data_IF_137125298250
#
_entry.id   IF_137125298250
#
_cell.length_a   1.000
_cell.length_b   1.000
_cell.length_c   1.000
_cell.angle_alpha   90.00
_cell.angle_beta   90.00
_cell.angle_gamma   90.00
#
_symmetry.space_group_name_H-M   'P 1'
#
loop_
_entity.id
_entity.type
_entity.pdbx_description
1 polymer ?
#
# COMPACT_ATOMS: atom_id res chain seq x y z
N UNK A 1 20.15 -21.77 7.74
CA UNK A 1 20.28 -19.86 7.85
C UNK A 1 19.02 -19.82 8.45
N UNK A 2 18.89 -19.16 9.19
CA UNK A 2 17.73 -18.78 10.72
C UNK A 2 16.99 -18.09 9.62
N UNK A 3 15.70 -18.09 8.81
CA UNK A 3 14.32 -16.80 8.66
C UNK A 3 14.75 -16.31 10.40
N UNK A 4 14.56 -15.13 10.34
CA UNK A 4 14.74 -14.06 10.96
C UNK A 4 13.17 -14.41 11.78
N UNK A 5 12.58 -14.80 12.86
CA UNK A 5 11.12 -14.99 13.61
C UNK A 5 10.86 -13.49 13.65
N UNK A 6 9.87 -13.53 12.63
CA UNK A 6 9.23 -11.73 13.15
C UNK A 6 8.40 -11.77 14.16
N UNK A 7 7.83 -12.61 14.52
CA UNK A 7 7.47 -12.78 15.96
C UNK A 7 8.43 -12.61 17.19
N UNK A 8 9.72 -12.65 17.40
CA UNK A 8 10.52 -11.83 17.75
C UNK A 8 10.82 -10.53 17.78
N UNK A 9 10.07 -9.69 16.76
CA UNK A 9 10.38 -8.33 16.36
C UNK A 9 9.11 -7.77 16.59
N UNK A 10 7.89 -8.22 16.39
CA UNK A 10 6.23 -7.54 16.31
C UNK A 10 5.90 -8.73 17.04
N UNK A 11 4.78 -7.45 17.60
CA UNK A 11 3.51 -8.26 18.20
C UNK A 11 2.77 -8.86 17.28
N UNK A 12 2.00 -10.06 17.34
CA UNK A 12 1.13 -10.65 16.51
C UNK A 12 -0.49 -9.99 17.23
N UNK A 13 -1.24 -9.96 16.17
CA UNK A 13 -2.42 -9.23 16.47
C UNK A 13 -3.37 -10.50 15.96
N UNK A 14 -4.43 -10.54 16.86
CA UNK A 14 -5.37 -12.25 16.57
C UNK A 14 -6.70 -11.85 16.68
N UNK A 15 -7.42 -10.31 16.61
CA UNK A 15 -8.39 -10.04 16.70
C UNK A 15 -9.37 -10.84 15.46
N UNK A 16 -8.99 -10.68 14.35
CA UNK A 16 -9.39 -11.09 12.85
C UNK A 16 -9.01 -12.84 12.56
N UNK A 17 -8.36 -13.38 13.09
CA UNK A 17 -8.21 -14.35 13.09
C UNK A 17 -9.30 -15.23 12.78
N UNK A 18 -9.96 -15.48 13.87
CA UNK A 18 -11.28 -16.46 13.91
C UNK A 18 -12.35 -15.58 12.53
N UNK A 19 -12.70 -14.56 12.05
CA UNK A 19 -13.25 -14.08 11.05
C UNK A 19 -12.83 -14.28 9.77
N UNK A 20 -10.85 -14.03 9.33
CA UNK A 20 -10.18 -14.49 8.49
C UNK A 20 -10.83 -16.54 8.26
N UNK A 21 -10.52 -17.03 9.26
CA UNK A 21 -10.75 -18.63 9.47
C UNK A 21 -11.81 -19.16 8.93
N UNK A 22 -12.84 -17.95 8.97
CA UNK A 22 -14.12 -18.84 8.64
C UNK A 22 -14.54 -18.76 6.63
N UNK A 23 -14.88 -19.85 6.54
CA UNK A 23 -15.03 -20.52 5.15
C UNK A 23 -16.01 -19.62 4.24
N UNK A 24 -17.03 -19.09 5.02
CA UNK A 24 -18.24 -18.32 4.40
C UNK A 24 -17.62 -16.90 4.50
N UNK A 25 -18.76 -16.16 3.26
CA UNK A 25 -17.83 -14.59 3.27
C UNK A 25 -18.96 -13.66 4.18
N UNK A 26 -20.04 -14.13 4.13
CA UNK A 26 -20.77 -13.55 4.98
C UNK A 26 -20.45 -13.54 6.39
N UNK A 27 -20.57 -15.23 6.99
CA UNK A 27 -20.08 -15.00 8.37
C UNK A 27 -18.94 -14.10 8.41
N UNK A 28 -17.92 -14.16 7.49
CA UNK A 28 -16.61 -13.41 7.86
C UNK A 28 -16.95 -12.30 7.83
N UNK A 29 -17.26 -11.65 6.85
CA UNK A 29 -17.77 -9.95 7.01
C UNK A 29 -19.13 -9.75 8.57
N UNK A 30 -19.48 -10.51 9.19
CA UNK A 30 -20.52 -10.26 10.56
C UNK A 30 -19.20 -10.05 11.31
N UNK A 31 -18.15 -11.72 11.55
CA UNK A 31 -17.06 -11.48 12.37
C UNK A 31 -15.97 -10.32 12.76
N UNK A 32 -15.89 -9.84 11.09
CA UNK A 32 -15.32 -8.45 11.09
C UNK A 32 -15.67 -7.39 11.80
N UNK A 33 -17.28 -7.06 11.83
CA UNK A 33 -17.56 -5.95 12.22
C UNK A 33 -17.62 -6.10 13.85
N UNK A 34 -17.75 -7.36 14.14
CA UNK A 34 -17.74 -7.47 15.80
C UNK A 34 -16.30 -7.55 16.20
N UNK A 35 -15.17 -7.51 15.33
CA UNK A 35 -14.20 -7.73 16.27
C UNK A 35 -13.52 -5.72 16.18
N UNK A 36 -13.75 -5.31 15.19
CA UNK A 36 -13.38 -4.00 15.25
C UNK A 36 -13.41 -3.04 15.97
N UNK A 37 -14.35 -2.94 16.98
CA UNK A 37 -14.51 -2.07 17.89
C UNK A 37 -13.62 -2.23 18.96
N UNK A 38 -13.05 -3.43 19.20
CA UNK A 38 -12.03 -4.19 20.53
C UNK A 38 -10.66 -4.04 20.00
N UNK A 39 -10.63 -3.88 18.44
CA UNK A 39 -9.36 -3.86 17.96
C UNK A 39 -8.83 -2.38 18.10
N UNK A 40 -10.21 -1.72 17.78
CA UNK A 40 -9.60 0.18 17.86
C UNK A 40 -9.80 0.49 19.25
N UNK A 41 -10.17 -0.01 20.17
CA UNK A 41 -9.92 0.30 21.43
C UNK A 41 -8.21 0.17 21.73
N UNK A 42 -8.06 -1.41 21.82
CA UNK A 42 -6.94 -1.99 21.73
C UNK A 42 -5.88 -1.29 21.20
N UNK A 43 -6.00 -1.08 19.92
CA UNK A 43 -4.67 -0.33 18.81
C UNK A 43 -4.74 1.15 19.08
N UNK A 44 -5.50 2.32 19.58
CA UNK A 44 -5.61 3.32 20.56
C UNK A 44 -5.07 3.16 21.30
N UNK A 45 -4.96 2.03 22.65
CA UNK A 45 -4.10 2.15 23.88
C UNK A 45 -2.52 1.72 23.81
N UNK A 46 -2.24 1.25 22.44
CA UNK A 46 -0.92 0.86 22.50
C UNK A 46 -0.13 2.21 22.27
N UNK A 47 -0.66 3.65 21.84
CA UNK A 47 0.24 4.83 21.49
C UNK A 47 -0.35 5.40 20.38
N UNK A 48 0.44 6.07 19.69
CA UNK A 48 0.77 6.66 18.48
C UNK A 48 2.10 6.69 17.55
N UNK A 49 1.52 6.51 16.37
CA UNK A 49 3.39 7.07 15.45
C UNK A 49 3.78 7.99 15.69
N UNK A 50 5.28 8.65 15.98
CA UNK A 50 5.84 9.48 16.45
C UNK A 50 5.78 10.71 14.91
N UNK A 51 5.90 9.90 13.52
CA UNK A 51 5.45 10.90 11.95
C UNK A 51 4.75 9.89 11.42
N UNK A 52 4.09 10.39 10.67
CA UNK A 52 3.42 9.45 9.49
C UNK A 52 3.40 10.98 7.95
N UNK A 53 3.65 10.34 7.45
CA UNK A 53 3.96 11.55 6.09
C UNK A 53 3.86 10.89 4.61
N UNK A 54 2.89 11.41 3.81
CA UNK A 54 2.86 10.73 2.01
C UNK A 54 3.59 11.46 1.28
N UNK A 55 4.38 10.96 -0.06
CA UNK A 55 4.98 11.63 -0.52
C UNK A 55 4.27 10.92 -2.33
N UNK A 56 4.21 11.74 -2.97
CA UNK A 56 3.53 11.37 -4.08
C UNK A 56 4.76 10.89 -4.98
N UNK A 57 4.96 9.91 -5.63
CA UNK A 57 5.98 9.10 -6.49
C UNK A 57 5.47 9.20 -8.22
N UNK A 58 4.57 8.89 -8.53
CA UNK A 58 3.98 9.32 -9.74
C UNK A 58 3.01 8.75 -10.09
N UNK A 59 2.13 9.68 -11.06
CA UNK A 59 0.89 9.57 -12.02
C UNK A 59 0.79 9.12 -12.76
N UNK A 60 0.19 7.81 -13.21
CA UNK A 60 0.22 7.45 -14.29
C UNK A 60 -1.19 6.52 -14.92
N UNK A 61 -1.38 6.14 -15.58
CA UNK A 61 -2.77 5.77 -16.66
C UNK A 61 -2.94 4.21 -16.36
N UNK A 62 -4.40 4.18 -15.34
CA UNK A 62 -4.48 2.54 -14.97
C UNK A 62 -6.08 2.19 -15.42
N UNK A 63 -6.27 1.47 -15.69
CA UNK A 63 -7.72 1.03 -16.70
C UNK A 63 -8.79 0.58 -15.35
N UNK A 64 -9.42 1.56 -15.84
CA UNK A 64 -11.05 2.30 -14.92
C UNK A 64 -11.83 1.04 -14.52
N UNK A 65 -11.94 0.14 -15.99
CA UNK A 65 -12.52 -1.31 -15.46
C UNK A 65 -11.92 -2.13 -14.31
N UNK A 66 -10.61 -1.97 -13.74
CA UNK A 66 -10.28 -2.65 -12.93
C UNK A 66 -10.71 -1.50 -11.24
N UNK A 67 -10.10 -0.41 -11.89
CA UNK A 67 -9.87 0.22 -10.12
C UNK A 67 -11.47 0.81 -9.66
N UNK A 68 -12.43 0.80 -10.73
CA UNK A 68 -13.71 1.54 -10.45
C UNK A 68 -14.99 0.17 -10.40
N UNK A 69 -14.56 -1.29 -9.92
CA UNK A 69 -15.14 -2.22 -10.30
C UNK A 69 -16.78 -2.00 -10.67
N UNK A 70 -16.85 -2.15 -11.65
CA UNK A 70 -18.44 -1.92 -12.01
C UNK A 70 -19.11 -0.82 -12.14
N UNK A 71 -18.95 -0.04 -11.23
CA UNK A 71 -19.71 1.61 -10.39
C UNK A 71 -19.39 2.49 -11.48
N UNK A 72 -18.05 2.91 -12.18
CA UNK A 72 -17.86 4.29 -12.96
C UNK A 72 -18.88 4.06 -14.42
N UNK A 73 -19.40 5.47 -14.34
CA UNK A 73 -20.32 5.75 -15.50
C UNK A 73 -19.71 6.42 -17.01
N UNK A 74 -18.55 6.74 -16.83
CA UNK A 74 -17.37 7.44 -16.78
C UNK A 74 -16.91 6.72 -18.76
N UNK A 75 -17.60 6.88 -20.20
CA UNK A 75 -16.88 6.50 -21.12
C UNK A 75 -15.44 6.21 -21.27
N UNK A 76 -14.18 6.68 -20.48
CA UNK A 76 -12.87 6.37 -21.07
C UNK A 76 -12.51 4.72 -20.75
N UNK A 77 -11.53 4.60 -21.13
CA UNK A 77 -10.95 2.83 -20.66
C UNK A 77 -9.80 3.32 -19.52
N UNK A 78 -9.51 4.56 -19.34
CA UNK A 78 -8.37 4.81 -18.65
C UNK A 78 -8.47 6.00 -17.31
N UNK A 79 -8.48 5.78 -16.17
CA UNK A 79 -8.34 6.72 -15.08
C UNK A 79 -6.68 7.12 -14.99
N UNK A 80 -6.12 8.49 -14.16
CA UNK A 80 -5.32 8.42 -13.52
C UNK A 80 -4.87 8.06 -12.15
N UNK A 81 -4.14 7.79 -11.64
CA UNK A 81 -4.17 7.75 -10.37
C UNK A 81 -2.65 7.76 -9.92
N UNK A 82 -2.03 8.55 -8.92
CA UNK A 82 -1.02 8.75 -8.14
C UNK A 82 -0.42 7.48 -7.21
N UNK A 83 0.55 7.14 -7.37
CA UNK A 83 1.12 6.11 -6.59
C UNK A 83 2.01 6.76 -5.27
N UNK A 84 2.46 6.78 -4.38
CA UNK A 84 3.06 7.17 -3.17
C UNK A 84 3.36 6.16 -2.38
N UNK A 85 4.69 6.76 -1.92
CA UNK A 85 5.21 6.37 -0.16
C UNK A 85 4.59 6.69 0.60
N UNK A 86 4.96 6.57 1.43
CA UNK A 86 4.43 6.82 2.96
C UNK A 86 5.93 6.55 3.91
N UNK A 87 6.48 7.79 4.71
CA UNK A 87 7.29 7.70 5.42
C UNK A 87 6.96 7.34 7.47
N UNK A 88 6.73 6.53 7.67
CA UNK A 88 6.09 6.03 9.55
C UNK A 88 7.47 6.31 9.92
N UNK A 89 7.38 6.58 11.01
CA UNK A 89 8.38 6.29 12.57
C UNK A 89 7.51 6.24 13.69
N UNK A 90 7.79 5.83 14.34
CA UNK A 90 7.51 5.40 15.88
C UNK A 90 9.02 5.31 16.59
N UNK A 91 8.60 5.63 18.14
CA UNK A 91 9.29 5.51 19.59
C UNK A 91 9.24 4.06 19.59
N UNK A 92 10.37 3.06 20.01
CA UNK A 92 9.97 1.55 20.76
C UNK A 92 11.68 1.80 21.82
N UNK A 93 11.82 0.95 22.61
CA UNK A 93 13.06 0.14 23.09
C UNK A 93 14.30 1.49 23.23
N UNK A 94 13.89 2.74 23.49
CA UNK A 94 14.48 3.86 23.42
C UNK A 94 15.18 4.50 22.05
N UNK A 95 14.25 3.74 20.73
CA UNK A 95 14.88 4.47 19.84
C UNK A 95 13.44 4.93 18.80
N UNK A 96 13.80 5.72 17.47
CA UNK A 96 13.40 5.85 16.32
C UNK A 96 13.10 4.51 15.46
N UNK A 97 12.04 3.96 15.16
CA UNK A 97 12.19 3.02 13.49
C UNK A 97 11.27 4.05 12.85
N UNK A 98 11.94 3.30 11.48
CA UNK A 98 11.62 4.15 10.10
C UNK A 98 11.75 3.02 9.35
N UNK A 99 9.91 3.02 9.04
CA UNK A 99 9.51 2.51 8.05
C UNK A 99 9.47 3.42 7.00
N UNK A 100 9.44 2.46 5.39
CA UNK A 100 9.00 3.25 4.54
C UNK A 100 8.25 2.19 3.64
N UNK A 101 6.77 2.45 3.47
CA UNK A 101 5.64 1.87 2.95
C UNK A 101 5.44 2.52 1.47
N UNK A 102 5.56 1.50 0.33
CA UNK A 102 5.02 1.87 -1.05
C UNK A 102 6.55 2.61 -1.40
N UNK A 103 8.05 2.04 -1.01
CA UNK A 103 9.02 2.84 -2.00
C UNK A 103 9.63 2.56 -3.08
N UNK A 104 8.24 2.56 -4.12
CA UNK A 104 8.48 2.14 -5.54
C UNK A 104 9.24 2.52 -5.74
N UNK A 105 9.97 1.99 -6.88
CA UNK A 105 11.44 2.08 -8.03
C UNK A 105 10.13 1.98 -9.24
N UNK A 106 10.11 3.46 -9.47
CA UNK A 106 8.85 3.50 -10.86
C UNK A 106 9.40 2.99 -12.03
N UNK A 107 10.95 3.12 -12.42
CA UNK A 107 11.21 2.78 -13.53
C UNK A 107 11.66 1.38 -13.93
N UNK A 108 12.18 0.47 -12.72
CA UNK A 108 12.06 -0.56 -12.59
C UNK A 108 10.92 -1.19 -12.70
N UNK A 109 9.35 -0.90 -12.44
CA UNK A 109 8.40 -1.12 -12.30
C UNK A 109 7.72 -1.10 -13.51
N UNK A 110 8.68 0.06 -14.49
CA UNK A 110 8.00 -0.13 -15.76
C UNK A 110 8.14 -1.65 -16.39
N UNK A 111 8.94 -2.30 -16.03
CA UNK A 111 9.31 -3.44 -16.91
C UNK A 111 8.25 -4.68 -16.30
N UNK A 112 6.99 -4.55 -16.23
CA UNK A 112 6.14 -5.51 -15.36
C UNK A 112 5.61 -5.89 -16.27
N UNK A 113 5.14 -7.14 -17.17
CA UNK A 113 4.35 -7.21 -17.92
C UNK A 113 3.03 -6.31 -18.38
N UNK A 114 2.73 -6.18 -17.84
CA UNK A 114 1.48 -5.27 -18.12
C UNK A 114 1.93 -3.86 -18.61
N UNK A 115 2.87 -2.65 -17.60
CA UNK A 115 3.50 -2.03 -18.17
C UNK A 115 4.79 -1.62 -20.02
N UNK A 116 5.26 -2.83 -19.41
CA UNK A 116 6.03 -3.02 -21.09
C UNK A 116 5.70 -3.21 -21.97
N UNK A 117 4.18 -3.99 -22.16
CA UNK A 117 3.21 -4.16 -23.33
C UNK A 117 2.45 -3.02 -23.02
N UNK A 118 2.12 -1.51 -22.43
CA UNK A 118 1.94 -0.59 -22.50
C UNK A 118 2.55 0.46 -23.29
N UNK A 119 3.96 0.60 -23.18
CA UNK A 119 5.02 1.30 -23.94
C UNK A 119 5.26 0.55 -25.32
N UNK A 120 5.66 -0.81 -25.37
CA UNK A 120 5.68 -1.39 -26.47
C UNK A 120 4.66 -0.81 -27.52
N UNK A 121 3.27 -0.73 -27.18
CA UNK A 121 1.87 -0.40 -27.93
C UNK A 121 1.83 0.92 -27.90
N UNK A 122 2.29 1.67 -27.19
CA UNK A 122 2.06 3.04 -27.47
C UNK A 122 3.71 3.98 -27.70
N UNK A 123 4.51 3.60 -27.34
CA UNK A 123 5.93 3.78 -27.43
C UNK A 123 6.54 4.78 -26.31
N UNK A 124 7.27 4.83 -25.88
CA UNK A 124 8.27 5.43 -24.70
C UNK A 124 7.87 6.55 -24.61
N UNK A 125 7.79 7.63 -25.54
CA UNK A 125 7.52 8.58 -25.57
C UNK A 125 6.41 9.15 -25.12
N UNK A 126 5.09 8.81 -25.23
CA UNK A 126 3.88 8.53 -25.49
C UNK A 126 3.64 8.36 -23.61
N UNK A 127 4.34 7.02 -23.58
CA UNK A 127 4.24 6.78 -21.93
C UNK A 127 4.35 7.30 -21.16
N UNK A 128 6.36 7.80 -21.02
CA UNK A 128 6.61 8.01 -20.22
C UNK A 128 6.65 9.82 -20.14
N UNK A 129 6.37 10.88 -21.02
CA UNK A 129 6.31 12.11 -21.40
C UNK A 129 4.44 12.41 -21.09
N UNK A 130 3.63 11.60 -21.95
CA UNK A 130 2.21 12.53 -22.24
C UNK A 130 1.33 11.83 -21.01
N UNK A 131 1.56 10.71 -21.12
CA UNK A 131 0.43 9.78 -19.93
C UNK A 131 0.78 9.90 -18.58
N UNK A 132 2.08 9.66 -18.17
CA UNK A 132 2.78 9.67 -16.66
C UNK A 132 3.24 11.13 -16.54
N UNK A 133 3.27 11.52 -15.08
CA UNK A 133 4.04 12.50 -14.84
C UNK A 133 4.82 12.29 -13.34
N UNK A 134 5.99 12.34 -12.97
CA UNK A 134 7.08 12.16 -12.32
C UNK A 134 7.38 12.92 -11.50
N UNK A 135 7.13 12.78 -9.95
CA UNK A 135 7.41 13.88 -8.84
C UNK A 135 8.85 13.43 -8.35
N UNK A 136 9.56 13.80 -7.43
CA UNK A 136 10.44 13.29 -6.94
C UNK A 136 11.11 11.47 -6.96
N UNK A 137 11.95 11.18 -6.91
CA UNK A 137 12.12 9.74 -6.65
C UNK A 137 12.08 9.51 -4.79
N UNK A 138 12.40 8.05 -4.46
CA UNK A 138 12.49 7.76 -3.17
C UNK A 138 13.92 8.23 -2.29
N UNK A 139 14.57 8.46 -2.92
CA UNK A 139 16.31 9.19 -2.87
C UNK A 139 15.62 10.62 -2.63
N UNK A 140 15.32 10.99 -3.33
CA UNK A 140 15.32 12.70 -3.04
C UNK A 140 14.11 12.96 -2.00
N UNK A 141 12.97 12.46 -2.05
CA UNK A 141 11.95 12.23 -1.30
C UNK A 141 12.79 12.16 0.31
N UNK A 142 13.80 11.23 0.72
CA UNK A 142 14.38 11.12 2.23
C UNK A 142 15.54 12.00 2.32
N UNK A 143 16.02 12.69 1.23
CA UNK A 143 17.28 13.74 1.34
C UNK A 143 16.19 14.66 1.87
N UNK A 144 15.27 15.27 1.17
CA UNK A 144 14.19 16.49 1.58
C UNK A 144 13.98 16.74 3.37
N UNK A 145 13.54 15.51 3.96
CA UNK A 145 13.51 15.49 4.89
C UNK A 145 14.64 14.61 6.19
N UNK A 146 15.74 14.55 5.64
CA UNK A 146 17.01 14.67 6.33
C UNK A 146 17.12 13.52 6.29
N UNK A 147 16.58 12.65 5.86
CA UNK A 147 16.65 11.04 6.28
C UNK A 147 17.82 10.26 4.98
N UNK A 148 18.87 9.73 5.76
CA UNK A 148 19.89 8.81 4.36
C UNK A 148 19.35 7.61 4.80
N UNK A 149 20.13 6.47 3.90
CA UNK A 149 19.51 5.14 3.81
C UNK A 149 19.60 4.21 4.40
N UNK A 150 20.71 4.60 5.80
CA UNK A 150 21.24 3.86 6.52
C UNK A 150 20.09 4.31 8.23
N UNK A 151 19.22 4.90 7.52
CA UNK A 151 18.44 5.17 9.18
C UNK A 151 16.64 4.83 8.41
N UNK A 152 16.71 3.84 7.64
CA UNK A 152 15.82 3.25 7.14
C UNK A 152 15.66 1.73 7.78
N UNK A 153 14.98 1.01 8.69
CA UNK A 153 14.97 0.04 9.41
C UNK A 153 14.35 -0.91 8.42
N UNK A 154 12.97 -0.29 8.13
CA UNK A 154 12.10 -1.45 7.49
C UNK A 154 11.59 -0.62 6.24
N UNK A 155 11.15 -1.79 4.97
CA UNK A 155 10.15 -1.22 3.59
C UNK A 155 8.92 -2.14 3.54
N UNK A 156 8.18 -1.60 3.61
CA UNK A 156 6.83 -2.90 3.63
C UNK A 156 6.22 -2.06 1.74
N UNK A 157 5.49 -3.15 0.91
CA UNK A 157 4.43 -2.73 0.15
C UNK A 157 3.12 -3.47 0.23
N UNK A 158 2.19 -2.86 -0.28
CA UNK A 158 0.29 -3.45 0.60
C UNK A 158 0.51 -5.07 0.07
N UNK A 159 1.09 -4.90 -1.35
CA UNK A 159 1.04 -6.46 -2.26
C UNK A 159 2.74 -5.88 -3.03
N UNK A 160 2.83 -7.47 -3.90
CA UNK A 160 4.22 -7.18 -4.72
C UNK A 160 3.95 -6.85 -6.11
N UNK A 161 2.49 -6.32 -7.09
CA UNK A 161 2.06 -5.84 -7.88
C UNK A 161 3.45 -5.25 -8.38
N UNK A 162 3.77 -5.59 -9.56
CA UNK A 162 4.96 -4.34 -9.97
C UNK A 162 6.19 -3.59 -9.52
N UNK A 163 6.23 -4.87 -8.19
CA UNK A 163 7.64 -4.27 -7.65
C UNK A 163 9.21 -4.86 -8.01
N UNK A 164 10.32 -4.03 -7.82
CA UNK A 164 11.52 -4.95 -7.94
C UNK A 164 12.16 -4.33 -6.86
N UNK A 165 12.70 -5.10 -5.75
CA UNK A 165 13.31 -4.11 -4.71
C UNK A 165 14.93 -4.67 -4.66
N UNK A 166 15.36 -5.23 -5.57
CA UNK A 166 17.04 -5.51 -6.02
C UNK A 166 17.79 -4.52 -5.54
N UNK A 167 17.15 -3.01 -6.44
CA UNK A 167 17.84 -1.94 -5.54
C UNK A 167 17.88 -1.27 -4.47
N UNK A 168 16.65 -1.64 -3.70
CA UNK A 168 16.63 -1.49 -1.94
C UNK A 168 17.28 -1.79 -1.30
N UNK A 169 16.98 -3.34 -1.80
CA UNK A 169 17.74 -4.64 -0.86
C UNK A 169 19.20 -5.59 -1.66
N UNK A 170 19.53 -5.03 -2.23
CA UNK A 170 20.77 -5.54 -3.07
C UNK A 170 20.32 -7.23 -3.28
N UNK A 171 21.64 -8.09 -4.07
CA UNK A 171 20.99 -9.22 -4.61
C UNK A 171 22.94 -9.75 -4.47
N UNK A 172 21.97 -11.19 -4.32
CA UNK A 172 23.26 -12.35 -4.15
C UNK A 172 24.48 -12.48 -5.88
N UNK A 173 23.38 -12.13 -6.54
CA UNK A 173 24.37 -12.11 -7.92
C UNK A 173 24.00 -11.16 -9.09
N UNK A 174 24.63 -11.09 -9.96
CA UNK A 174 24.89 -10.34 -11.06
C UNK A 174 23.19 -9.84 -11.33
N UNK A 175 23.06 -9.02 -12.09
CA UNK A 175 21.18 -8.81 -12.65
C UNK A 175 21.91 -7.84 -14.26
N UNK A 176 21.67 -8.34 -15.06
CA UNK A 176 22.03 -8.26 -16.02
C UNK A 176 21.25 -7.05 -16.78
N UNK A 177 20.07 -6.71 -15.75
CA UNK A 177 19.54 -5.56 -16.35
C UNK A 177 19.67 -4.36 -15.85
N UNK A 178 20.71 -4.23 -14.43
CA UNK A 178 20.72 -3.46 -13.74
C UNK A 178 22.33 -3.40 -13.27
N UNK A 179 22.92 -4.70 -13.06
CA UNK A 179 24.07 -4.45 -12.81
C UNK A 179 24.97 -5.61 -13.33
N UNK A 180 25.38 -5.79 -14.77
CA UNK A 180 25.79 -6.97 -15.29
C UNK A 180 26.80 -7.54 -15.04
N UNK A 181 27.60 -6.96 -14.14
CA UNK A 181 29.38 -7.35 -14.02
C UNK A 181 29.63 -7.55 -12.06
N UNK A 182 28.06 -7.49 -11.32
CA UNK A 182 28.91 -7.70 -9.69
C UNK A 182 26.79 -7.73 -9.03
N UNK A 183 26.94 -8.26 -8.03
CA UNK A 183 25.82 -7.91 -7.68
C UNK A 183 25.14 -6.53 -6.87
N UNK A 184 23.74 -6.61 -7.18
CA UNK A 184 23.48 -5.26 -6.70
C UNK A 184 23.94 -4.71 -5.39
N UNK A 185 24.45 -3.40 -5.47
CA UNK A 185 24.85 -3.23 -3.67
C UNK A 185 23.70 -2.37 -2.83
N UNK A 186 23.07 -3.07 -2.39
CA UNK A 186 22.01 -2.76 -1.46
C UNK A 186 21.70 -0.92 -1.02
N UNK A 187 20.78 -0.29 -1.76
CA UNK A 187 20.41 1.14 -1.19
C UNK A 187 20.03 1.25 0.33
N UNK A 188 19.49 0.48 0.79
CA UNK A 188 19.02 0.91 2.08
C UNK A 188 19.21 -0.60 2.92
N UNK A 189 21.08 0.07 3.91
CA UNK A 189 22.24 -1.17 4.18
C UNK A 189 21.43 -1.81 5.07
N UNK A 190 20.41 -1.43 5.57
CA UNK A 190 19.77 -2.03 7.10
C UNK A 190 18.80 -2.43 6.73
N UNK A 191 17.90 -2.02 5.88
CA UNK A 191 16.38 -2.27 5.82
C UNK A 191 16.05 -3.26 5.50
N UNK A 192 15.27 -4.03 6.28
CA UNK A 192 14.28 -5.98 6.03
C UNK A 192 13.08 -5.19 5.24
N UNK A 193 12.81 -6.78 4.31
CA UNK A 193 11.28 -6.45 3.64
C UNK A 193 10.23 -6.73 4.16
N UNK A 194 9.50 -6.60 5.10
CA UNK A 194 8.50 -6.75 5.76
C UNK A 194 7.19 -6.94 5.11
N UNK A 195 6.74 -8.50 4.58
CA UNK A 195 5.87 -9.24 3.70
C UNK A 195 5.59 -10.08 4.17
N UNK A 196 4.34 -10.29 3.81
CA UNK A 196 3.40 -11.67 3.85
C UNK A 196 3.35 -12.45 3.42
N UNK A 197 3.66 -13.49 3.93
CA UNK A 197 4.25 -15.16 3.53
C UNK A 197 3.59 -15.71 2.64
N UNK A 198 1.73 -15.39 2.63
CA UNK A 198 1.23 -15.81 1.75
C UNK A 198 1.30 -15.10 0.72
N UNK A 199 2.16 -13.56 0.34
CA UNK A 199 2.75 -12.95 -0.57
C UNK A 199 3.42 -13.54 -1.54
N UNK A 200 4.54 -13.74 -0.80
CA UNK A 200 5.91 -14.58 -1.17
C UNK A 200 5.52 -15.32 -1.90
N UNK A 201 4.46 -16.69 -0.95
CA UNK A 201 4.44 -18.01 -1.71
C UNK A 201 3.77 -17.79 -2.73
N UNK A 202 3.29 -17.05 -3.34
CA UNK A 202 3.00 -17.25 -4.76
C UNK A 202 3.79 -17.27 -6.04
N UNK A 203 4.40 -16.09 -5.56
CA UNK A 203 5.78 -15.89 -6.36
C UNK A 203 5.86 -17.14 -7.30
N UNK A 204 6.45 -18.40 -7.01
CA UNK A 204 6.58 -19.36 -8.05
C UNK A 204 5.77 -19.96 -8.50
N UNK A 205 4.28 -19.54 -8.26
CA UNK A 205 3.13 -20.48 -8.65
C UNK A 205 1.75 -18.86 -8.82
N UNK A 206 2.50 -18.63 -9.63
CA UNK A 206 1.38 -17.15 -9.81
C UNK A 206 -0.05 -17.63 -10.80
N UNK A 207 -1.54 -17.03 -10.35
CA UNK A 207 -2.51 -17.72 -10.68
C UNK A 207 -2.80 -16.72 -12.51
N UNK A 208 -2.64 -17.75 -13.41
CA UNK A 208 -2.74 -16.47 -14.46
C UNK A 208 -3.17 -15.31 -15.27
N UNK A 209 -4.35 -14.54 -14.36
CA UNK A 209 -5.12 -13.67 -13.88
C UNK A 209 -3.93 -12.45 -13.18
N UNK A 210 -2.88 -13.51 -12.36
CA UNK A 210 -2.00 -12.38 -11.60
C UNK A 210 -0.46 -11.94 -12.32
N UNK A 211 -0.31 -12.98 -13.12
CA UNK A 211 1.14 -13.08 -14.44
C UNK A 211 1.44 -11.99 -14.55
N UNK A 212 0.12 -11.19 -15.02
CA UNK A 212 1.26 -9.78 -15.92
C UNK A 212 1.10 -8.48 -14.82
N UNK A 213 1.04 -8.68 -13.51
CA UNK A 213 0.80 -7.68 -12.34
C UNK A 213 2.42 -8.31 -11.88
N UNK A 214 3.18 -9.46 -12.10
CA UNK A 214 4.18 -9.06 -11.25
C UNK A 214 5.41 -9.28 -12.18
N UNK A 215 6.41 -9.50 -11.56
CA UNK A 215 7.79 -9.86 -11.98
C UNK A 215 8.67 -10.94 -10.84
N UNK A 216 7.89 -11.86 -10.95
CA UNK A 216 8.70 -12.86 -9.94
C UNK A 216 10.10 -13.05 -9.97
N UNK A 217 10.27 -13.26 -11.13
CA UNK A 217 12.33 -13.57 -11.42
C UNK A 217 13.37 -12.44 -10.17
N UNK A 218 12.86 -11.30 -10.45
CA UNK A 218 12.80 -9.78 -8.92
C UNK A 218 13.33 -10.48 -8.16
N UNK A 219 12.85 -11.19 -7.59
CA UNK A 219 12.72 -11.58 -6.25
C UNK A 219 13.81 -12.65 -6.07
N UNK A 220 14.35 -13.39 -6.58
CA UNK A 220 14.77 -15.02 -6.92
C UNK A 220 16.37 -14.92 -6.27
N UNK A 221 16.55 -13.96 -6.15
CA UNK A 221 17.97 -13.21 -5.79
C UNK A 221 18.03 -12.31 -4.46
N UNK A 222 17.03 -12.13 -3.56
CA UNK A 222 17.35 -10.86 -2.77
C UNK A 222 17.96 -11.83 -1.42
N UNK A 223 18.78 -11.44 -0.58
CA UNK A 223 19.22 -12.34 0.48
C UNK A 223 18.70 -12.15 1.75
N UNK A 224 17.81 -13.84 1.96
CA UNK A 224 17.12 -13.98 2.96
C UNK A 224 17.21 -13.27 4.36
N UNK A 225 18.04 -12.85 4.57
CA UNK A 225 18.35 -11.86 6.25
C UNK A 225 17.97 -10.59 5.87
N UNK A 226 17.10 -10.09 4.58
CA UNK A 226 16.65 -8.96 4.45
C UNK A 226 15.29 -9.08 4.14
N UNK A 227 14.71 -10.72 4.21
CA UNK A 227 13.53 -10.61 4.31
C UNK A 227 12.73 -11.01 5.68
N UNK A 228 11.50 -10.23 6.04
CA UNK A 228 11.16 -10.73 7.44
C UNK A 228 9.27 -11.17 6.67
N UNK A 229 9.55 -12.20 7.15
CA UNK A 229 7.87 -12.82 6.86
C UNK A 229 6.69 -12.61 8.02
N UNK A 230 5.41 -12.05 7.45
CA UNK A 230 4.40 -11.84 8.51
C UNK A 230 3.43 -12.42 8.10
N UNK A 231 2.75 -13.82 9.28
CA UNK A 231 1.89 -14.08 8.93
C UNK A 231 0.50 -13.67 9.47
N UNK A 232 -0.91 -12.74 8.86
CA UNK A 232 -1.61 -11.97 9.69
C UNK A 232 -1.23 -11.07 9.86
N UNK A 233 -1.93 -10.12 10.81
CA UNK A 233 -1.75 -9.46 11.46
C UNK A 233 -0.70 -9.23 12.41
N UNK A 234 0.08 -7.75 12.48
CA UNK A 234 0.77 -7.66 13.46
C UNK A 234 1.38 -6.07 13.64
N UNK A 235 1.60 -6.10 14.87
CA UNK A 235 1.89 -4.46 15.63
C UNK A 235 3.68 -4.36 15.61
N UNK A 236 3.46 -3.16 14.41
CA UNK A 236 5.08 -3.23 14.74
C UNK A 236 5.50 -2.14 15.97
N UNK A 237 4.98 -1.66 16.13
CA UNK A 237 5.77 -0.87 17.30
C UNK A 237 3.85 0.35 17.76
N UNK A 238 4.27 1.07 18.65
CA UNK A 238 2.96 2.08 19.11
C UNK A 238 2.39 3.34 18.30
N UNK A 239 1.03 2.46 17.76
CA UNK A 239 0.24 3.41 17.26
C UNK A 239 0.59 2.39 15.73
N UNK A 240 1.34 1.73 15.28
CA UNK A 240 1.61 1.45 14.13
C UNK A 240 1.30 -0.14 13.90
N UNK A 241 0.34 -0.27 12.85
CA UNK A 241 0.25 -1.98 12.48
C UNK A 241 0.45 -2.39 11.08
N UNK A 242 0.82 -3.52 10.98
CA UNK A 242 -0.06 -4.27 9.58
C UNK A 242 -0.83 -5.32 9.67
N UNK A 243 -2.13 -4.89 8.69
CA UNK A 243 -3.17 -5.18 8.94
C UNK A 243 -3.78 -6.69 7.30
N UNK A 244 -3.54 -7.54 8.03
CA UNK A 244 -3.86 -8.66 6.48
C UNK A 244 -5.09 -8.47 6.05
N UNK A 245 -5.26 -7.84 4.79
CA UNK A 245 -6.17 -7.25 3.87
C UNK A 245 -6.69 -7.93 2.70
N UNK A 246 -6.65 -9.50 2.63
CA UNK A 246 -6.23 -10.12 1.44
C UNK A 246 -7.78 -9.30 0.67
N UNK A 247 -7.13 -9.53 -0.92
CA UNK A 247 -8.59 -9.57 -2.32
C UNK A 247 -7.93 -9.05 -3.56
N UNK A 248 -7.00 -7.93 -3.09
CA UNK A 248 -6.17 -7.28 -3.92
C UNK A 248 -5.39 -8.66 -4.36
N UNK A 249 -4.70 -9.07 -3.80
CA UNK A 249 -3.71 -9.92 -3.65
C UNK A 249 -4.22 -11.13 -2.50
N UNK A 250 -3.84 -11.94 -2.19
CA UNK A 250 -3.63 -13.17 -1.45
C UNK A 250 -3.04 -12.83 -0.42
N UNK A 251 -1.71 -11.68 -0.42
CA UNK A 251 -1.10 -11.41 0.71
C UNK A 251 -1.07 -10.36 0.90
N UNK A 252 -2.06 -9.29 0.54
CA UNK A 252 -2.12 -8.14 0.64
C UNK A 252 -2.57 -7.57 1.88
N UNK A 253 -1.62 -6.95 2.36
CA UNK A 253 -2.02 -6.14 3.90
C UNK A 253 -2.01 -4.29 3.61
N UNK A 254 -3.29 -3.85 4.22
CA UNK A 254 -2.80 -2.44 4.91
C UNK A 254 -2.12 -1.77 5.80
N UNK A 255 -1.94 -1.05 5.42
CA UNK A 255 -0.85 0.13 7.29
C UNK A 255 -1.66 0.68 7.97
N UNK A 256 -2.05 0.53 8.88
CA UNK A 256 -2.45 1.44 9.89
C UNK A 256 -1.83 2.15 11.25
N UNK A 257 -2.23 3.25 10.66
CA UNK A 257 -1.64 4.34 11.45
C UNK A 257 -2.10 5.07 12.74
N UNK A 258 -1.81 4.96 13.85
CA UNK A 258 -2.81 6.10 15.13
C UNK A 258 -2.41 7.40 14.79
N UNK A 259 -2.86 8.70 14.44
CA UNK A 259 -2.22 9.43 14.75
C UNK A 259 -2.90 10.74 15.48
N UNK A 260 -2.84 11.75 15.84
CA UNK A 260 -3.57 13.01 16.51
C UNK A 260 -5.19 13.11 15.98
N UNK A 261 -5.22 12.98 14.71
CA UNK A 261 -6.72 13.29 13.81
C UNK A 261 -7.33 11.74 14.45
N UNK A 262 -6.90 10.55 14.86
CA UNK A 262 -7.26 9.12 14.40
C UNK A 262 -6.57 8.04 13.84
N UNK A 263 -7.07 6.57 13.74
CA UNK A 263 -6.52 5.73 13.23
C UNK A 263 -6.76 6.54 11.47
N UNK A 264 -5.47 6.41 10.74
CA UNK A 264 -5.33 6.13 9.28
C UNK A 264 -5.43 4.58 9.16
N UNK A 265 -5.65 4.51 7.57
CA UNK A 265 -5.47 3.44 7.25
C UNK A 265 -5.22 3.22 5.65
N UNK A 266 -4.08 2.51 5.36
CA UNK A 266 -3.53 2.53 3.99
C UNK A 266 -3.09 1.24 2.84
N UNK A 267 -4.23 1.35 1.91
CA UNK A 267 -3.88 -0.02 1.08
C UNK A 267 -4.48 0.54 -0.58
N UNK A 268 -4.07 -0.53 -1.54
CA UNK A 268 -4.60 -0.64 -2.97
C UNK A 268 -6.06 -1.33 -3.08
N UNK A 269 -6.32 -2.01 -2.14
CA UNK A 269 -8.12 -2.36 -2.37
C UNK A 269 -8.52 -1.73 -2.80
N UNK A 270 -8.73 -0.36 -2.49
CA UNK A 270 -9.19 0.61 -3.39
C UNK A 270 -8.40 1.76 -4.11
N UNK A 271 -8.84 2.57 -4.60
CA UNK A 271 -8.42 3.39 -5.47
C UNK A 271 -9.01 5.12 -4.63
N UNK A 272 -9.63 5.00 -3.76
CA UNK A 272 -10.24 6.65 -3.51
C UNK A 272 -10.71 6.34 -2.25
N UNK A 273 -10.75 7.20 -1.61
CA UNK A 273 -11.19 7.42 -0.12
C UNK A 273 -12.95 7.43 0.15
N UNK A 274 -13.95 7.72 -1.43
CA UNK A 274 -14.73 7.87 -1.92
C UNK A 274 -15.29 6.22 -2.02
N UNK A 275 -14.26 5.05 -2.56
CA UNK A 275 -14.69 3.99 -2.88
C UNK A 275 -14.95 3.44 -1.00
N UNK A 276 -13.99 3.68 -0.33
CA UNK A 276 -14.95 3.38 0.61
C UNK A 276 -15.98 3.87 1.79
N UNK A 277 -16.38 5.49 0.80
CA UNK A 277 -18.03 6.05 0.97
C UNK A 277 -18.90 6.37 -0.80
N UNK A 278 -19.03 5.09 -1.33
CA UNK A 278 -19.60 5.47 -2.59
C UNK A 278 -20.84 6.15 -2.33
N UNK A 279 -21.52 6.32 -1.16
CA UNK A 279 -22.90 6.85 -1.27
C UNK A 279 -22.81 8.79 -1.26
N UNK A 280 -21.35 8.78 -0.45
CA UNK A 280 -21.02 10.19 -0.55
C UNK A 280 -19.81 10.20 -1.95
N UNK A 281 -20.24 10.00 -2.81
CA UNK A 281 -18.72 9.90 -3.94
C UNK A 281 -19.56 11.18 -4.60
N UNK A 282 -19.12 12.13 -5.28
CA UNK A 282 -18.94 12.79 -6.59
C UNK A 282 -18.65 12.25 -8.33
N UNK A 283 -18.26 10.77 -8.06
CA UNK A 283 -17.61 10.33 -9.45
C UNK A 283 -19.04 9.87 -9.54
N UNK A 284 -19.65 9.93 -11.15
CA UNK A 284 -20.73 9.66 -11.70
C UNK A 284 -20.54 8.15 -11.80
N UNK A 285 -21.91 7.56 -11.23
CA UNK A 285 -22.08 6.23 -10.92
C UNK A 285 -21.88 5.55 -9.65
N UNK A 286 -21.07 5.98 -8.78
CA UNK A 286 -20.51 5.16 -7.35
C UNK A 286 -21.41 5.29 -6.25
N UNK A 287 -22.18 6.20 -6.54
CA UNK A 287 -23.63 6.24 -5.56
C UNK A 287 -24.71 5.65 -6.01
N UNK A 288 -24.96 5.69 -7.24
CA UNK A 288 -25.88 5.26 -8.04
C UNK A 288 -26.08 3.31 -7.50
N UNK A 289 -24.84 3.11 -7.68
CA UNK A 289 -23.88 1.75 -7.87
C UNK A 289 -24.28 1.01 -6.28
N UNK A 290 -24.00 1.73 -5.34
CA UNK A 290 -23.78 1.35 -3.98
C UNK A 290 -25.30 1.62 -3.68
N UNK A 291 -25.98 2.65 -4.37
CA UNK A 291 -27.94 2.52 -3.79
C UNK A 291 -28.07 1.37 -4.33
N UNK A 292 -28.03 1.09 -5.25
CA UNK A 292 -29.10 -0.27 -6.67
C UNK A 292 -28.63 -1.83 -6.21
N UNK A 293 -26.98 -1.78 -5.30
CA UNK A 293 -26.22 -3.19 -5.05
C UNK A 293 -26.57 -2.71 -3.68
N UNK A 294 -26.41 -2.06 -3.10
CA UNK A 294 -26.67 -2.28 -1.05
C UNK A 294 -25.25 -2.51 -1.18
N UNK A 295 -24.25 -1.84 -1.65
CA UNK A 295 -22.43 -2.27 -1.46
C UNK A 295 -22.26 -1.20 -0.85
N UNK A 296 -21.48 -1.58 0.06
CA UNK A 296 -20.65 -0.24 1.08
C UNK A 296 -19.31 0.32 0.42
N UNK A 297 -19.18 -0.34 -0.33
CA UNK A 297 -17.22 -0.29 -1.10
C UNK A 297 -17.58 -0.41 -2.36
N UNK A 298 -16.55 0.38 -3.40
CA UNK A 298 -16.11 0.39 -4.67
C UNK A 298 -14.80 -0.45 -5.02
N UNK A 299 -14.45 -2.12 -5.09
CA UNK A 299 -12.92 -2.28 -5.01
C UNK A 299 -12.45 -2.06 -6.16
N UNK A 300 -10.90 -2.04 -6.34
CA UNK A 300 -10.47 -2.38 -7.10
C UNK A 300 -9.55 -3.53 -7.40
N UNK A 301 -10.48 -3.78 -8.07
CA UNK A 301 -10.68 -5.63 -8.53
C UNK A 301 -9.60 -5.77 -10.22
N UNK A 302 -8.54 -6.13 -9.78
CA UNK A 302 -7.58 -6.50 -10.85
C UNK A 302 -7.23 -7.80 -11.24
N UNK A 303 -8.35 -8.18 -10.02
CA UNK A 303 -8.44 -9.46 -10.17
C UNK A 303 -9.48 -10.14 -9.61
N UNK A 304 -10.27 -11.26 -10.35
CA UNK A 304 -11.64 -11.29 -9.96
C UNK A 304 -12.04 -12.71 -9.20
N UNK A 305 -11.00 -13.65 -8.65
CA UNK A 305 -10.66 -14.46 -7.95
C UNK A 305 -10.92 -14.25 -6.57
N UNK A 306 -10.76 -13.43 -6.34
CA UNK A 306 -10.50 -13.11 -5.03
C UNK A 306 -11.94 -11.96 -4.11
N UNK A 307 -12.26 -11.48 -5.53
CA UNK A 307 -13.50 -9.86 -5.33
C UNK A 307 -14.40 -10.27 -3.70
N UNK A 308 -14.55 -11.41 -3.22
CA UNK A 308 -15.74 -11.40 -1.96
C UNK A 308 -14.81 -11.30 -1.00
N UNK A 309 -13.54 -11.39 -1.05
CA UNK A 309 -12.36 -11.13 -0.21
C UNK A 309 -11.73 -9.88 0.31
N UNK A 310 -11.46 -9.54 -0.97
CA UNK A 310 -11.22 -7.84 -1.58
C UNK A 310 -12.34 -6.94 -0.71
N UNK A 311 -13.53 -7.47 -0.60
CA UNK A 311 -14.94 -6.38 -0.63
C UNK A 311 -14.74 -6.72 1.00
N UNK A 312 -14.46 -7.70 1.52
CA UNK A 312 -14.78 -8.27 3.18
C UNK A 312 -13.16 -7.26 4.07
N UNK A 313 -12.17 -7.24 3.33
CA UNK A 313 -11.59 -6.57 3.85
C UNK A 313 -11.40 -5.23 3.32
N UNK A 314 -12.00 -4.76 2.32
CA UNK A 314 -12.35 -3.07 2.53
C UNK A 314 -13.77 -2.90 3.50
N UNK A 315 -14.44 -3.36 3.82
CA UNK A 315 -15.58 -3.15 5.03
C UNK A 315 -14.23 -3.04 6.07
N UNK A 316 -13.58 -3.98 6.55
CA UNK A 316 -12.39 -4.17 7.67
C UNK A 316 -11.57 -2.86 7.33
N UNK A 317 -10.99 -2.23 6.75
CA UNK A 317 -10.69 -1.04 6.01
C UNK A 317 -10.95 0.20 6.64
N UNK A 318 -12.41 0.42 5.82
CA UNK A 318 -13.08 1.70 6.33
C UNK A 318 -13.64 1.79 7.56
N UNK A 319 -13.86 0.45 8.50
CA UNK A 319 -14.38 0.23 9.81
C UNK A 319 -13.62 0.43 10.96
N UNK A 320 -12.06 0.25 10.64
CA UNK A 320 -10.68 0.17 11.60
C UNK A 320 -10.42 2.21 11.37
N UNK A 321 -10.72 2.26 9.85
CA UNK A 321 -10.29 3.98 9.63
C UNK A 321 -11.48 4.65 10.83
N UNK A 322 -10.75 5.54 11.29
CA UNK A 322 -11.33 7.19 11.67
C UNK A 322 -12.20 7.84 10.87
N UNK A 323 -13.26 8.40 11.26
CA UNK A 323 -13.87 9.52 10.42
C UNK A 323 -12.79 10.55 10.44
N UNK A 324 -13.48 11.03 8.78
CA UNK A 324 -12.38 12.67 8.60
C UNK A 324 -12.71 13.65 9.41
N UNK A 325 -12.44 14.52 9.80
CA UNK A 325 -12.35 15.52 10.97
C UNK A 325 -13.93 16.33 10.21
N UNK A 326 -13.11 16.85 8.98
CA UNK A 326 -14.10 17.70 7.87
C UNK A 326 -14.59 16.77 6.84
N UNK A 327 -14.80 15.76 6.88
CA UNK A 327 -15.93 14.99 6.16
C UNK A 327 -16.34 13.65 7.35
N UNK A 328 -17.00 13.68 8.27
CA UNK A 328 -16.96 12.59 9.39
C UNK A 328 -17.92 11.20 8.58
N UNK A 329 -18.46 11.51 7.36
CA UNK A 329 -18.62 10.21 6.16
C UNK A 329 -18.10 9.38 5.41
N UNK A 330 -17.04 10.34 5.23
CA UNK A 330 -15.46 9.85 4.64
C UNK A 330 -14.71 9.13 5.51
N UNK A 331 -13.83 7.89 5.68
CA UNK A 331 -12.87 7.24 6.35
C UNK A 331 -11.85 7.86 5.76
N UNK A 332 -11.11 7.55 7.03
CA UNK A 332 -9.25 8.18 6.96
C UNK A 332 -8.51 7.18 6.30
N UNK A 333 -9.47 7.06 5.24
CA UNK A 333 -8.37 5.76 4.20
C UNK A 333 -7.76 6.82 2.86
N UNK A 334 -6.08 6.19 2.81
CA UNK A 334 -5.58 6.89 2.12
C UNK A 334 -4.94 6.00 1.39
N UNK A 335 -5.75 5.99 -0.27
CA UNK A 335 -5.07 4.67 -0.68
C UNK A 335 -3.51 5.01 -1.11
N UNK A 336 -2.72 3.96 -1.29
CA UNK A 336 -0.86 3.85 -1.67
C UNK A 336 -1.05 4.58 -3.37
N UNK A 337 -2.32 4.25 -3.67
CA UNK A 337 -2.40 4.32 -5.22
C UNK A 337 -3.71 5.11 -5.49
N UNK A 338 -3.90 6.90 -5.46
CA UNK A 338 -5.32 7.34 -5.53
C UNK A 338 -5.57 8.10 -6.75
N UNK A 339 -7.13 7.61 -7.03
CA UNK A 339 -7.43 8.55 -8.13
C UNK A 339 -7.41 10.02 -8.42
N UNK A 340 -6.98 10.14 -9.32
CA UNK A 340 -6.99 11.86 -9.59
C UNK A 340 -7.65 12.20 -10.92
N UNK A 341 -7.79 13.33 -10.52
CA UNK A 341 -8.69 14.19 -11.72
C UNK A 341 -7.75 13.94 -13.15
N UNK A 342 -7.86 14.02 -14.13
CA UNK A 342 -6.92 14.49 -15.49
C UNK A 342 -7.99 14.57 -16.64
N UNK A 343 -7.17 15.61 -17.52
CA UNK A 343 -8.07 16.12 -18.51
C UNK A 343 -8.44 14.67 -19.84
N UNK A 344 -7.99 13.70 -19.76
CA UNK A 344 -8.16 12.46 -20.78
C UNK A 344 -8.98 11.72 -20.35
N UNK A 345 -9.58 12.20 -18.82
CA UNK A 345 -10.67 11.29 -18.35
C UNK A 345 -11.63 12.16 -17.42
N UNK A 346 -12.31 12.65 -17.91
CA UNK A 346 -13.42 13.79 -17.80
C UNK A 346 -14.37 12.86 -16.92
N UNK A 347 -15.09 13.34 -15.70
CA UNK A 347 -16.02 12.98 -14.95
C UNK A 347 -15.44 11.71 -14.02
N UNK A 348 -13.65 11.78 -13.81
CA UNK A 348 -13.50 10.55 -12.77
C UNK A 348 -13.07 11.24 -11.33
N UNK A 349 -12.65 12.67 -11.72
CA UNK A 349 -12.01 13.31 -10.51
C UNK A 349 -12.88 13.20 -9.35
N UNK A 350 -12.42 12.14 -8.39
CA UNK A 350 -12.60 12.54 -7.28
C UNK A 350 -13.66 13.96 -6.21
N UNK A 351 -14.27 14.11 -5.79
CA UNK A 351 -14.81 15.23 -4.90
C UNK A 351 -14.27 15.33 -3.38
N UNK A 352 -13.60 14.06 -3.31
CA UNK A 352 -12.61 14.29 -2.26
C UNK A 352 -11.65 13.40 -1.85
N UNK A 353 -10.42 13.98 -1.50
CA UNK A 353 -8.87 13.66 -1.47
C UNK A 353 -7.89 14.23 -0.43
N UNK A 354 -7.53 13.44 0.18
CA UNK A 354 -6.24 13.41 1.06
C UNK A 354 -5.51 14.40 0.62
N UNK A 355 -5.53 14.82 -0.27
CA UNK A 355 -4.27 15.61 -0.99
C UNK A 355 -2.66 15.48 -0.12
N UNK A 356 -2.43 15.27 1.14
CA UNK A 356 -1.04 14.60 1.87
C UNK A 356 -1.59 14.77 2.88
N UNK A 357 -0.82 13.61 3.94
CA UNK A 357 -0.71 13.47 5.24
C UNK A 357 0.90 13.80 5.89
N UNK A 358 0.83 14.58 6.31
CA UNK A 358 1.76 15.03 7.67
C UNK A 358 1.53 15.22 8.93
N UNK A 359 1.69 14.41 9.69
CA UNK A 359 1.79 14.09 10.96
C UNK A 359 3.19 13.26 11.51
N UNK A 360 3.47 14.71 12.60
CA UNK A 360 4.60 15.07 13.50
C UNK A 360 5.31 15.27 12.56
N UNK A 361 6.99 15.08 13.13
CA UNK A 361 8.63 15.45 12.54
C UNK A 361 8.91 14.21 12.78
N UNK A 362 9.41 14.13 11.57
CA UNK A 362 10.56 12.72 11.01
C UNK A 362 12.02 13.41 11.65
N UNK A 363 12.19 12.44 12.16
CA UNK A 363 13.72 13.03 12.59
C UNK A 363 14.70 11.63 12.77
N UNK A 364 15.57 11.79 12.92
CA UNK A 364 16.89 10.99 12.17
C UNK A 364 17.32 10.61 13.51
N UNK A 365 17.44 8.48 13.24
CA UNK A 365 17.48 7.81 14.51
C UNK A 365 18.99 8.36 15.14
N UNK A 366 18.93 8.22 15.95
CA UNK A 366 20.33 8.86 16.93
C UNK A 366 20.66 10.41 16.35
N UNK A 367 19.79 11.20 15.93
CA UNK A 367 20.04 12.60 15.95
C UNK A 367 19.66 12.70 17.51
N UNK A 368 19.73 14.01 18.27
CA UNK A 368 19.01 14.60 19.11
C UNK A 368 18.25 16.27 18.08
N UNK A 369 16.78 15.32 18.66
CA UNK A 369 15.80 16.44 17.57
C UNK A 369 16.72 17.44 17.67
N UNK A 370 16.94 18.74 16.36
CA UNK A 370 16.85 20.19 16.36
C UNK A 370 15.26 19.90 15.99
N UNK A 371 14.67 20.63 16.26
CA UNK A 371 13.48 21.33 16.12
C UNK A 371 13.55 22.46 15.15
N UNK A 372 13.18 22.24 13.82
CA UNK A 372 12.87 22.83 12.69
C UNK A 372 11.76 23.76 12.77
N UNK A 373 12.04 25.41 13.17
CA UNK A 373 11.37 26.26 13.19
C UNK A 373 10.50 26.58 11.86
#
# INVERSE_FOLDING_TARGET
MKVLDSNALFQKITFFEEAHADPNPGRQLERIREAVPRFKEWFKATGKATAFHSYDLITLPYPKKYALWRAAWSPVAYIWFTNRMFIVQWEAEGRVWTLLNEPTEYELASNTPYFADQIRKYGQFLSHTLLSYRYQTVEQHLESVGLRPEDVDFITFDHLHTQDVRRWLGTTRPQPDISPDAPVKAYFPHAKLIVQRKEWDILPHLHPLQKIWYQPEKFEDILEDRLLFIDGDVLLGPGVALMWTPGHTQGNHSLVVNTDTGIWVSSENGVAAECYAPRESGIPGLRRYAEKTGFEVVLNANTIENTSRQYNSMVQEKLVADPCENHPRIPQFFPSSELRGHLFAPGTKPSHQHKRVAFGTIVRPGGKGTLAK
#
